data_IF_036383526112
#
_entry.id   IF_036383526112
#
_cell.length_a   1.000
_cell.length_b   1.000
_cell.length_c   1.000
_cell.angle_alpha   90.00
_cell.angle_beta   90.00
_cell.angle_gamma   90.00
#
_symmetry.space_group_name_H-M   'P 1'
#
loop_
_entity.id
_entity.type
_entity.pdbx_description
1 polymer ?
#
# COMPACT_ATOMS: atom_id res chain seq x y z
N UNK A 1 -6.64 -19.26 -5.70
CA UNK A 1 -6.97 -17.91 -5.08
C UNK A 1 -6.17 -16.83 -5.11
N UNK A 2 -6.49 -15.97 -5.91
CA UNK A 2 -5.65 -14.97 -6.23
C UNK A 2 -4.53 -14.30 -5.26
N UNK A 3 -3.55 -14.80 -5.55
CA UNK A 3 -2.12 -13.72 -4.28
C UNK A 3 -2.72 -12.30 -4.82
N UNK A 4 -3.48 -11.52 -3.49
CA UNK A 4 -3.55 -10.00 -3.08
C UNK A 4 -2.06 -9.52 -3.31
N UNK A 5 -1.71 -9.22 -4.89
CA UNK A 5 -0.40 -8.54 -4.84
C UNK A 5 -0.22 -7.61 -4.33
N UNK A 6 0.70 -7.00 -3.34
CA UNK A 6 1.50 -5.85 -2.85
C UNK A 6 1.21 -4.73 -3.80
N UNK A 7 0.76 -3.68 -2.97
CA UNK A 7 0.53 -2.52 -3.98
C UNK A 7 0.98 -1.57 -3.15
N UNK A 8 0.88 0.17 -3.65
CA UNK A 8 1.71 1.20 -3.33
C UNK A 8 0.26 2.05 -3.38
N UNK A 9 0.91 2.86 -2.31
CA UNK A 9 -0.14 4.32 -2.01
C UNK A 9 0.42 5.48 -2.81
N UNK A 10 0.31 5.94 -3.00
CA UNK A 10 0.49 7.73 -3.80
C UNK A 10 0.34 8.68 -3.36
N UNK A 11 0.79 9.78 -3.54
CA UNK A 11 0.74 11.10 -3.68
C UNK A 11 -0.31 11.56 -4.55
N UNK A 12 -0.87 13.16 -4.19
CA UNK A 12 -1.88 13.67 -5.64
C UNK A 12 -0.60 13.82 -6.30
N UNK A 13 0.44 14.27 -6.26
CA UNK A 13 1.66 13.91 -7.29
C UNK A 13 2.43 12.81 -8.75
N UNK A 14 1.42 11.58 -7.94
CA UNK A 14 1.94 10.50 -8.18
C UNK A 14 3.15 9.95 -8.06
N UNK A 15 3.76 10.15 -6.97
CA UNK A 15 4.58 10.06 -6.10
C UNK A 15 4.59 8.40 -5.14
N UNK A 16 5.29 7.51 -5.25
CA UNK A 16 5.28 6.43 -4.60
C UNK A 16 5.41 6.80 -3.21
N UNK A 17 4.74 6.80 -1.78
CA UNK A 17 4.84 7.14 -0.59
C UNK A 17 5.01 5.81 -0.01
N UNK A 18 4.00 4.90 -0.13
CA UNK A 18 3.95 3.59 0.74
C UNK A 18 3.77 2.04 0.39
N UNK A 19 4.14 1.18 0.86
CA UNK A 19 3.84 0.09 0.36
C UNK A 19 3.15 -1.05 1.68
N UNK A 20 2.51 -1.55 0.76
CA UNK A 20 1.51 -2.20 1.75
C UNK A 20 1.16 -3.48 1.12
N UNK A 21 1.22 -4.64 1.90
CA UNK A 21 1.53 -5.52 1.63
C UNK A 21 0.31 -6.56 2.42
N UNK A 22 -0.62 -7.62 1.81
CA UNK A 22 -1.77 -8.33 2.35
C UNK A 22 -1.43 -9.38 3.81
N UNK A 23 -1.11 -9.61 4.79
CA UNK A 23 -0.83 -10.79 5.84
C UNK A 23 -2.38 -11.64 5.59
N UNK A 24 -2.14 -12.87 4.62
CA UNK A 24 -3.01 -13.64 4.94
C UNK A 24 -3.15 -14.57 6.19
N UNK A 25 -2.20 -14.70 6.95
CA UNK A 25 -2.56 -15.48 8.22
C UNK A 25 -2.95 -14.60 9.15
N UNK A 26 -2.99 -13.22 9.47
CA UNK A 26 -2.91 -12.57 10.45
C UNK A 26 -4.73 -11.56 10.06
N UNK A 27 -4.48 -11.83 8.80
CA UNK A 27 -5.77 -10.67 7.80
C UNK A 27 -5.36 -9.17 8.27
N UNK A 28 -4.15 -8.89 8.53
CA UNK A 28 -4.05 -7.45 8.83
C UNK A 28 -2.65 -7.21 7.62
N UNK A 29 -2.12 -6.05 7.25
CA UNK A 29 -1.92 -5.34 6.69
C UNK A 29 -0.80 -4.67 6.81
N UNK A 30 0.86 -5.28 6.43
CA UNK A 30 1.75 -4.65 6.61
C UNK A 30 1.46 -3.50 6.21
N UNK A 31 2.01 -2.53 6.60
CA UNK A 31 2.21 -0.99 5.53
C UNK A 31 3.93 -0.35 5.87
N UNK A 32 4.27 0.09 5.25
CA UNK A 32 5.94 0.86 5.43
C UNK A 32 5.94 1.81 4.62
N UNK A 33 6.71 2.75 5.13
CA UNK A 33 6.84 4.10 4.11
C UNK A 33 8.12 3.42 3.11
N UNK A 34 8.80 4.38 1.77
CA UNK A 34 9.28 4.16 1.07
C UNK A 34 10.12 5.03 1.66
N UNK A 35 11.88 4.78 1.28
CA UNK A 35 12.78 5.43 1.67
C UNK A 35 12.85 6.90 0.60
N UNK A 36 13.69 7.99 1.45
CA UNK A 36 13.06 9.30 0.66
C UNK A 36 12.01 10.13 0.61
N UNK A 37 11.05 8.97 1.31
CA UNK A 37 9.49 9.89 1.58
C UNK A 37 9.09 10.19 2.87
N UNK A 38 8.59 11.19 3.26
CA UNK A 38 8.31 11.71 5.02
C UNK A 38 7.79 10.34 5.56
N UNK A 39 7.90 9.06 5.08
CA UNK A 39 7.08 8.02 6.04
C UNK A 39 8.44 7.02 6.11
N UNK A 40 9.38 7.16 5.34
CA UNK A 40 10.73 6.64 5.56
C UNK A 40 10.83 6.12 7.23
N UNK A 41 11.00 4.73 7.41
CA UNK A 41 11.65 4.29 8.78
C UNK A 41 10.11 3.87 9.01
N UNK A 42 9.16 4.31 8.74
CA UNK A 42 7.62 4.34 9.06
C UNK A 42 7.41 2.78 8.96
N UNK A 43 6.29 2.44 9.99
CA UNK A 43 5.91 1.04 9.76
C UNK A 43 4.59 0.61 10.81
N UNK A 44 3.52 -0.06 10.29
CA UNK A 44 2.16 -0.24 10.79
C UNK A 44 1.74 -1.31 10.21
N UNK A 45 1.02 -2.26 11.05
CA UNK A 45 0.09 -3.23 11.14
C UNK A 45 -1.06 -2.94 11.05
N UNK A 46 -2.20 -2.64 10.25
CA UNK A 46 -3.04 -2.14 9.73
C UNK A 46 -4.36 -3.14 9.83
N UNK A 47 -5.42 -3.31 10.35
CA UNK A 47 -6.56 -3.69 9.89
C UNK A 47 -7.09 -3.22 8.23
N UNK A 48 -7.98 -3.85 7.48
CA UNK A 48 -9.06 -3.63 6.81
C UNK A 48 -9.48 -1.51 6.66
N UNK A 49 -9.84 -1.69 8.01
CA UNK A 49 -11.03 -0.76 8.52
C UNK A 49 -9.83 0.66 8.79
N UNK A 50 -8.63 0.26 9.20
CA UNK A 50 -7.87 1.74 9.64
C UNK A 50 -6.56 1.66 8.24
N UNK A 51 -6.61 0.88 7.64
CA UNK A 51 -5.94 0.93 6.67
C UNK A 51 -6.80 1.91 5.44
N UNK A 52 -8.03 2.00 5.36
CA UNK A 52 -8.75 2.51 4.47
C UNK A 52 -9.02 3.95 5.19
N UNK A 53 -9.13 4.48 6.73
CA UNK A 53 -9.05 5.81 7.43
C UNK A 53 -7.81 6.28 7.33
N UNK A 54 -6.54 5.28 7.33
CA UNK A 54 -5.31 5.85 7.22
C UNK A 54 -5.39 6.00 5.51
N UNK A 55 -5.26 6.05 4.59
CA UNK A 55 -5.37 6.24 3.32
C UNK A 55 -6.17 7.52 3.31
N UNK A 56 -7.61 7.67 3.65
CA UNK A 56 -8.55 8.95 3.89
C UNK A 56 -7.65 10.32 4.64
N UNK A 57 -7.80 9.80 5.72
CA UNK A 57 -6.42 10.92 6.18
C UNK A 57 -5.17 11.72 5.82
N UNK A 58 -4.25 10.73 5.31
CA UNK A 58 -3.19 10.99 4.62
C UNK A 58 -3.20 11.44 3.24
N UNK A 59 -4.61 11.65 2.26
CA UNK A 59 -4.78 11.69 0.68
C UNK A 59 -4.32 11.44 0.27
N UNK A 60 -4.10 10.17 0.29
CA UNK A 60 -3.17 8.79 -0.42
C UNK A 60 -4.09 8.26 -1.38
N UNK A 61 -3.95 7.74 -2.69
CA UNK A 61 -4.52 7.09 -3.82
C UNK A 61 -3.61 5.80 -3.92
N UNK A 62 -4.45 4.69 -4.15
CA UNK A 62 -4.02 2.87 -4.32
C UNK A 62 -3.98 3.51 -5.77
N UNK A 63 -2.91 2.75 -5.88
CA UNK A 63 -2.51 1.92 -7.60
C UNK A 63 -1.77 0.32 -6.86
N UNK A 64 -2.67 0.31 -8.38
CA UNK A 64 -2.29 -1.45 -8.39
C UNK A 64 -0.94 -1.33 -9.11
N UNK A 65 0.01 -2.42 -9.27
CA UNK A 65 1.11 -3.19 -10.05
C UNK A 65 0.16 -3.72 -11.07
N UNK A 66 -0.99 -3.16 -11.76
CA UNK A 66 -1.01 -3.92 -13.84
C UNK A 66 0.09 -4.25 -13.41
N UNK A 67 0.92 -5.47 -13.26
CA UNK A 67 2.01 -5.41 -14.46
C UNK A 67 1.40 -5.78 -15.94
N UNK A 68 1.89 -5.02 -16.61
CA UNK A 68 1.21 -4.39 -18.01
C UNK A 68 2.24 -5.77 -19.06
N UNK A 69 2.12 -7.33 -18.52
CA UNK A 69 2.73 -8.13 -18.75
C UNK A 69 1.74 -9.35 -19.42
N UNK A 70 0.74 -9.28 -19.07
CA UNK A 70 -0.81 -10.10 -19.46
C UNK A 70 -1.59 -9.73 -20.29
N UNK A 71 -0.43 -9.37 -21.34
CA UNK A 71 -1.17 -9.29 -23.04
C UNK A 71 -0.32 -9.76 -24.03
N UNK A 72 -0.07 -10.67 -24.39
CA UNK A 72 0.78 -11.51 -25.47
C UNK A 72 0.83 -12.87 -25.30
#
# INVERSE_FOLDING_TARGET
MALRDKFYLFDSKGNKMISVIPNNKTGLYRVSGIIKTYYEGKRWYLTNEELETFIANENLTKGHQTNLFEYL
#
